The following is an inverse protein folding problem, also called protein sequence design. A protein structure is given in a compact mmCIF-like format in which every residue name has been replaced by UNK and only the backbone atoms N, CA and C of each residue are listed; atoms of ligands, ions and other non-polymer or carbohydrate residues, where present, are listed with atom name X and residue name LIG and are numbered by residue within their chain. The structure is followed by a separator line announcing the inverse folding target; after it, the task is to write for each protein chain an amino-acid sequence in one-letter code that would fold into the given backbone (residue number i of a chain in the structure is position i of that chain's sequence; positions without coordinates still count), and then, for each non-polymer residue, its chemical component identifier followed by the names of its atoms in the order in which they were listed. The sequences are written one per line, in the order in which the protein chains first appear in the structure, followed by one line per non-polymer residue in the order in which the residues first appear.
data_IF_663272540699
#
_entry.id   IF_663272540699
#
_cell.length_a   1.000
_cell.length_b   1.000
_cell.length_c   1.000
_cell.angle_alpha   90.00
_cell.angle_beta   90.00
_cell.angle_gamma   90.00
#
_symmetry.space_group_name_H-M   'P 1'
#
loop_
_entity.id
_entity.type
_entity.pdbx_description
1 polymer ?
#
# COMPACT_ATOMS: atom_id res chain seq x y z
N UNK A 1 5.84 -6.33 19.25
CA UNK A 1 4.14 -6.19 19.11
C UNK A 1 3.54 -4.97 19.39
N UNK A 2 3.54 -4.33 20.32
CA UNK A 2 3.00 -3.47 21.12
C UNK A 2 3.11 -2.10 20.42
N UNK A 3 3.65 -1.95 19.25
CA UNK A 3 4.25 -0.58 18.33
C UNK A 3 3.39 -0.71 16.51
N UNK A 4 3.33 -2.50 16.53
CA UNK A 4 2.62 -2.84 14.89
C UNK A 4 0.74 -2.30 15.22
N UNK A 5 0.05 -2.09 15.71
CA UNK A 5 -1.36 -2.44 15.68
C UNK A 5 -1.41 -0.93 15.79
N UNK A 6 -1.08 0.12 16.67
CA UNK A 6 -1.11 2.01 16.40
C UNK A 6 -0.69 2.24 15.25
N UNK A 7 0.54 1.56 14.61
CA UNK A 7 0.79 2.40 13.28
C UNK A 7 0.11 2.17 12.20
N UNK A 8 -0.57 0.68 12.17
CA UNK A 8 -1.78 0.31 11.45
C UNK A 8 -2.92 0.84 11.37
N UNK A 9 -3.63 1.23 12.49
CA UNK A 9 -4.49 1.96 13.13
C UNK A 9 -4.35 3.53 12.51
N UNK A 10 -3.08 4.12 13.06
CA UNK A 10 -2.64 5.57 12.07
C UNK A 10 -2.73 5.63 10.53
N UNK A 11 -1.90 4.71 9.89
CA UNK A 11 -2.05 4.29 8.61
C UNK A 11 -3.52 4.53 8.12
N UNK A 12 -4.12 3.28 8.49
CA UNK A 12 -5.72 3.40 8.02
C UNK A 12 -6.48 4.35 8.16
N UNK A 13 -6.16 4.92 9.37
CA UNK A 13 -6.91 6.47 9.55
C UNK A 13 -6.61 7.70 8.45
N UNK A 14 -5.35 7.52 8.25
CA UNK A 14 -4.91 8.49 6.98
C UNK A 14 -5.15 8.01 5.50
N UNK A 15 -5.24 7.03 5.35
CA UNK A 15 -5.46 6.36 4.17
C UNK A 15 -7.41 6.23 3.91
N UNK A 16 -7.84 6.32 5.13
CA UNK A 16 -9.48 6.79 5.26
C UNK A 16 -9.90 8.00 4.93
N UNK A 17 -8.91 9.07 5.51
CA UNK A 17 -9.53 10.39 5.96
C UNK A 17 -8.72 11.42 5.86
N UNK A 18 -7.30 10.78 5.59
CA UNK A 18 -6.36 11.91 4.54
C UNK A 18 -6.92 12.73 3.70
N UNK A 19 -7.72 12.05 2.63
CA UNK A 19 -8.22 13.02 1.44
C UNK A 19 -9.07 14.28 1.72
N UNK A 20 -9.80 14.09 2.99
CA UNK A 20 -10.42 15.38 3.41
C UNK A 20 -9.62 15.84 4.33
N UNK A 21 -8.76 15.73 4.96
CA UNK A 21 -7.63 16.69 5.56
C UNK A 21 -6.26 17.22 4.51
N UNK A 22 -6.44 17.11 3.44
CA UNK A 22 -5.38 17.27 2.81
C UNK A 22 -5.51 18.82 2.50
N UNK A 23 -5.00 19.55 2.21
CA UNK A 23 -5.26 21.20 2.18
C UNK A 23 -4.96 21.50 0.87
N UNK A 24 -4.76 20.71 -0.28
CA UNK A 24 -4.73 21.34 -1.60
C UNK A 24 -5.05 19.43 -2.79
N UNK A 25 -5.43 19.99 -3.93
CA UNK A 25 -5.36 18.76 -4.87
C UNK A 25 -4.01 18.29 -5.18
N UNK A 26 -3.79 16.99 -4.87
CA UNK A 26 -2.50 16.28 -5.39
C UNK A 26 -2.00 16.42 -6.90
N UNK A 27 -3.09 16.83 -7.67
CA UNK A 27 -2.89 16.92 -8.91
C UNK A 27 -2.55 18.68 -9.82
N UNK A 28 -3.37 19.92 -8.58
CA UNK A 28 -2.93 21.05 -8.63
C UNK A 28 -1.45 21.14 -9.04
N UNK A 29 -0.77 21.67 -10.30
CA UNK A 29 0.36 22.32 -10.32
C UNK A 29 0.88 23.65 -9.98
N UNK A 30 1.43 23.94 -9.71
CA UNK A 30 2.26 25.59 -9.35
C UNK A 30 3.58 26.19 -9.31
N UNK A 31 4.08 25.66 -10.56
CA UNK A 31 5.76 25.75 -10.91
C UNK A 31 6.16 27.17 -9.87
N UNK A 32 5.41 28.16 -9.90
CA UNK A 32 5.62 29.66 -8.70
C UNK A 32 6.45 28.96 -7.43
N UNK A 33 5.91 27.96 -7.15
CA UNK A 33 6.21 27.26 -5.48
C UNK A 33 6.99 26.05 -5.94
N UNK A 34 7.55 25.86 -7.13
CA UNK A 34 8.34 24.74 -7.21
C UNK A 34 9.76 24.91 -5.93
N UNK A 35 10.13 23.38 -5.70
CA UNK A 35 10.94 23.12 -4.57
C UNK A 35 10.92 24.57 -3.39
N UNK A 36 9.75 24.63 -3.04
CA UNK A 36 9.39 24.98 -2.04
C UNK A 36 9.51 24.63 -0.54
N UNK A 37 10.28 25.26 0.62
CA UNK A 37 10.83 24.77 1.82
C UNK A 37 9.12 24.50 2.63
N UNK A 38 9.71 23.62 3.46
CA UNK A 38 8.54 23.76 4.61
C UNK A 38 7.82 24.99 5.15
N UNK A 39 6.54 25.02 5.34
CA UNK A 39 5.52 26.58 5.34
C UNK A 39 4.06 26.42 6.05
N UNK A 40 3.82 27.24 6.94
CA UNK A 40 2.44 27.05 6.98
C UNK A 40 1.26 26.86 5.59
N UNK A 41 2.03 27.83 4.83
CA UNK A 41 1.07 26.90 3.59
C UNK A 41 1.83 25.58 3.18
N UNK A 42 2.37 25.05 2.89
CA UNK A 42 2.74 23.57 2.47
C UNK A 42 3.38 23.11 3.68
N UNK A 43 2.80 22.60 4.87
CA UNK A 43 3.34 21.84 5.92
C UNK A 43 4.51 20.62 5.38
N UNK A 44 4.54 20.24 4.38
CA UNK A 44 5.87 19.38 3.80
C UNK A 44 6.79 20.05 3.11
N UNK A 45 6.46 21.19 2.11
CA UNK A 45 6.85 21.93 1.13
C UNK A 45 6.50 21.05 0.22
N UNK A 46 6.88 21.62 -1.57
CA UNK A 46 6.33 21.10 -2.46
C UNK A 46 7.54 20.01 -3.45
N UNK A 47 6.96 19.20 -4.15
CA UNK A 47 8.02 19.17 -5.34
C UNK A 47 8.08 19.86 -6.35
N UNK A 48 9.35 19.23 -7.50
CA UNK A 48 9.66 19.70 -8.65
C UNK A 48 8.49 20.65 -9.40
N UNK A 49 7.35 20.15 -9.52
CA UNK A 49 6.44 20.35 -9.94
C UNK A 49 5.62 21.43 -9.33
N UNK A 50 5.88 21.83 -7.62
CA UNK A 50 4.75 23.02 -6.90
C UNK A 50 4.00 22.11 -6.34
N UNK A 51 3.59 20.94 -6.89
CA UNK A 51 2.72 19.86 -5.89
C UNK A 51 2.91 19.76 -4.51
N UNK A 52 1.85 19.99 -3.77
CA UNK A 52 1.40 20.08 -1.73
C UNK A 52 2.06 18.70 -1.71
N UNK A 53 3.12 18.40 -1.13
CA UNK A 53 3.74 17.23 -0.63
C UNK A 53 2.64 16.34 0.58
N UNK A 54 2.29 17.20 1.70
CA UNK A 54 1.32 16.58 2.46
C UNK A 54 0.24 15.69 1.53
N UNK A 55 -0.17 16.91 0.44
CA UNK A 55 -1.59 16.32 -0.48
C UNK A 55 -1.07 15.27 -0.68
N UNK A 56 -0.30 14.95 -1.90
CA UNK A 56 0.62 13.67 -2.35
C UNK A 56 0.00 12.84 -1.50
N UNK A 57 1.53 12.52 -0.53
CA UNK A 57 1.01 11.46 0.52
C UNK A 57 0.12 11.14 0.88
N UNK A 58 -1.26 11.80 1.35
CA UNK A 58 -2.22 11.74 1.87
C UNK A 58 -3.18 10.49 1.22
N UNK A 59 -3.13 11.40 -0.20
CA UNK A 59 -3.92 10.39 -1.24
C UNK A 59 -3.47 9.65 -1.74
N UNK A 60 -1.88 9.64 -1.57
CA UNK A 60 -1.07 8.38 -1.91
C UNK A 60 -1.69 7.47 -0.98
N UNK A 61 -1.50 7.37 0.61
CA UNK A 61 -1.90 6.38 1.57
C UNK A 61 -3.06 5.80 1.05
N UNK A 62 -4.16 6.59 0.84
CA UNK A 62 -5.63 5.91 0.37
C UNK A 62 -5.44 4.68 -0.48
N UNK A 63 -4.33 5.44 -1.93
CA UNK A 63 -4.43 4.33 -2.68
C UNK A 63 -3.47 2.81 -2.67
N UNK A 64 -2.29 3.25 -1.83
CA UNK A 64 -2.11 2.28 -1.61
C UNK A 64 -2.80 1.69 -0.47
N UNK A 65 -3.27 1.56 0.31
CA UNK A 65 -4.62 1.06 1.19
C UNK A 65 -5.61 0.11 0.48
N UNK A 66 -6.12 0.94 -0.48
CA UNK A 66 -7.22 0.21 -1.59
C UNK A 66 -6.44 -1.52 -2.26
N UNK A 67 -5.10 -0.86 -2.76
CA UNK A 67 -4.55 -1.45 -3.84
C UNK A 67 -3.96 -2.32 -2.65
N UNK A 68 -3.74 -2.51 -1.59
CA UNK A 68 -2.64 -3.73 -0.78
C UNK A 68 -4.34 -4.41 -0.27
N UNK A 69 -5.12 -3.44 0.22
CA UNK A 69 -6.33 -4.67 0.35
C UNK A 69 -6.66 -5.50 -0.73
N UNK A 70 -6.99 -4.87 -1.56
CA UNK A 70 -7.42 -5.87 -2.69
C UNK A 70 -6.38 -6.84 -3.20
N UNK A 71 -5.12 -6.41 -2.99
CA UNK A 71 -3.69 -7.94 -3.31
C UNK A 71 -4.16 -8.60 -2.30
N UNK A 72 -3.98 -8.14 -0.98
CA UNK A 72 -3.82 -9.44 -0.24
C UNK A 72 -5.37 -10.38 -0.11
N UNK A 73 -6.16 -9.42 -0.53
CA UNK A 73 -7.68 -10.45 -0.79
C UNK A 73 -7.43 -11.06 -1.54
N UNK A 74 -7.04 -10.88 -2.98
CA UNK A 74 -7.24 -12.05 -3.68
C UNK A 74 -5.94 -12.81 -3.77
N UNK A 75 -4.77 -12.43 -3.34
CA UNK A 75 -4.19 -14.06 -2.89
C UNK A 75 -4.66 -14.49 -1.72
N UNK A 76 -5.19 -14.21 -0.67
CA UNK A 76 -5.66 -14.90 0.57
C UNK A 76 -6.80 -15.76 -0.31
N UNK A 77 -7.92 -15.18 -0.96
CA UNK A 77 -8.94 -16.35 -2.07
C UNK A 77 -8.22 -17.22 -2.62
N UNK A 78 -7.38 -17.03 -3.92
CA UNK A 78 -7.05 -18.29 -5.04
C UNK A 78 -5.86 -18.83 -4.07
N UNK A 79 -5.35 -18.08 -3.30
CA UNK A 79 -3.89 -19.15 -2.59
C UNK A 79 -4.83 -19.96 -1.36
N UNK A 80 -5.44 -19.47 -0.75
CA UNK A 80 -6.65 -20.80 0.08
C UNK A 80 -7.46 -21.89 -0.68
N UNK A 81 -7.86 -21.28 -1.94
CA UNK A 81 -8.60 -22.45 -2.91
C UNK A 81 -7.47 -23.29 -3.60
N UNK A 82 -6.11 -22.96 -3.60
CA UNK A 82 -5.21 -23.67 -4.24
C UNK A 82 -4.73 -24.53 -3.08
N UNK A 83 -4.45 -23.76 -2.07
CA UNK A 83 -3.64 -24.91 -0.75
C UNK A 83 -4.75 -25.89 -0.55
N UNK A 84 -6.04 -25.53 -0.68
CA UNK A 84 -7.21 -26.49 -0.11
C UNK A 84 -7.04 -27.52 -0.99
N UNK A 85 -7.42 -27.49 -2.57
CA UNK A 85 -7.24 -28.16 -3.55
C UNK A 85 -6.19 -29.27 -3.09
N UNK A 86 -5.12 -29.15 -2.72
CA UNK A 86 -3.38 -29.55 -2.94
C UNK A 86 -3.34 -30.71 -1.52
N UNK A 87 -4.51 -30.15 -0.57
CA UNK A 87 -4.12 -30.96 0.94
C UNK A 87 -5.98 -32.04 0.65
N UNK A 88 -6.69 -31.36 -0.19
CA UNK A 88 -7.60 -32.78 -0.84
C UNK A 88 -7.37 -33.35 -1.24
N UNK A 89 -6.32 -33.09 -2.34
CA UNK A 89 -6.13 -34.35 -3.18
C UNK A 89 -4.82 -35.05 -2.73
N UNK A 90 -4.33 -34.48 -1.94
CA UNK A 90 -3.03 -35.17 -1.68
C UNK A 90 -1.79 -36.12 -2.43
N UNK A 91 -0.68 -36.58 -1.91
CA UNK A 91 0.10 -37.14 -2.69
C UNK A 91 0.91 -36.59 -3.79
N UNK A 92 0.58 -36.72 -5.25
CA UNK A 92 1.20 -36.19 -6.31
C UNK A 92 0.81 -34.90 -6.26
N UNK A 93 -0.16 -34.34 -6.24
CA UNK A 93 -0.17 -32.65 -6.68
C UNK A 93 -0.22 -32.33 -5.35
N UNK A 94 -0.34 -32.64 -4.19
CA UNK A 94 0.28 -31.75 -3.27
C UNK A 94 1.92 -31.51 -3.36
N UNK A 95 2.78 -32.21 -3.19
CA UNK A 95 3.87 -31.98 -3.31
C UNK A 95 4.44 -31.63 -4.87
N UNK A 96 4.03 -31.71 -5.71
CA UNK A 96 3.85 -30.22 -7.03
C UNK A 96 4.01 -29.11 -6.30
N UNK A 97 3.16 -28.65 -5.89
CA UNK A 97 2.32 -27.39 -5.50
C UNK A 97 3.09 -26.82 -4.32
N UNK A 98 3.39 -27.81 -3.14
CA UNK A 98 4.02 -27.38 -2.28
C UNK A 98 5.74 -27.14 -2.99
N UNK A 99 6.42 -27.87 -3.76
CA UNK A 99 7.37 -27.41 -4.81
C UNK A 99 7.72 -26.38 -4.73
N UNK A 100 6.46 -25.75 -5.65
CA UNK A 100 6.56 -24.47 -6.68
C UNK A 100 6.32 -23.69 -5.78
N UNK A 101 5.61 -23.99 -4.21
CA UNK A 101 5.84 -22.52 -3.72
C UNK A 101 7.03 -22.59 -2.90
N UNK A 102 7.76 -23.42 -2.41
CA UNK A 102 9.34 -23.55 -2.08
C UNK A 102 9.98 -22.63 -3.17
N UNK A 103 9.60 -23.21 -4.24
CA UNK A 103 10.49 -22.12 -5.39
C UNK A 103 10.55 -21.13 -5.37
N UNK A 104 9.58 -20.74 -4.72
CA UNK A 104 8.96 -19.32 -5.39
C UNK A 104 9.73 -18.29 -4.23
N UNK A 105 9.16 -19.34 -2.95
CA UNK A 105 9.85 -18.11 -1.23
C UNK A 105 11.86 -18.11 -1.76
N UNK A 106 12.09 -19.34 -2.22
CA UNK A 106 13.64 -19.46 -2.76
C UNK A 106 14.41 -18.32 -3.23
N UNK A 107 13.65 -18.06 -4.45
CA UNK A 107 14.25 -16.67 -4.84
C UNK A 107 13.99 -14.97 -3.91
N UNK A 108 14.81 -14.82 -3.18
CA UNK A 108 14.39 -13.63 -2.89
C UNK A 108 13.94 -12.23 -4.17
N UNK A 109 12.44 -11.43 -4.14
CA UNK A 109 12.72 -10.37 -4.30
C UNK A 109 13.04 -8.95 -3.76
#
# INVERSE_FOLDING_TARGET
MRLGVPLVVLFAALAIFGPWLAPYDPMAIDLAHAYAAPSAAHWLGTGDNGVDMLSVLLHGARLAGVVGLLVVGFTATFGTVIGALAGYAGGRVDHALSALADLLQAFPG
#
